data_IF_770289220076
#
_entry.id   IF_770289220076
#
_cell.length_a   1.000
_cell.length_b   1.000
_cell.length_c   1.000
_cell.angle_alpha   90.00
_cell.angle_beta   90.00
_cell.angle_gamma   90.00
#
_symmetry.space_group_name_H-M   'P 1'
#
loop_
_entity.id
_entity.type
_entity.pdbx_description
1 polymer ?
#
# COMPACT_ATOMS: atom_id res chain seq x y z
N UNK A 1 -18.99 39.83 5.83
CA UNK A 1 -17.73 38.95 5.69
C UNK A 1 -16.12 40.47 5.30
N UNK A 2 -15.35 39.94 5.79
CA UNK A 2 -14.52 40.75 5.59
C UNK A 2 -13.65 40.50 4.30
N UNK A 3 -13.12 41.48 3.33
CA UNK A 3 -12.71 41.23 2.23
C UNK A 3 -11.48 40.54 2.34
N UNK A 4 -11.21 39.37 1.29
CA UNK A 4 -10.18 38.31 1.40
C UNK A 4 -8.77 39.13 1.20
N UNK A 5 -8.21 40.31 0.45
CA UNK A 5 -7.31 41.00 0.18
C UNK A 5 -6.91 41.88 2.07
N UNK A 6 -8.39 42.25 2.60
CA UNK A 6 -8.06 42.88 3.74
C UNK A 6 -7.37 41.70 5.01
N UNK A 7 -8.03 40.36 4.69
CA UNK A 7 -7.38 39.20 5.53
C UNK A 7 -6.28 38.92 5.76
N UNK A 8 -5.99 38.99 4.37
CA UNK A 8 -4.40 38.41 4.27
C UNK A 8 -3.86 39.87 4.36
N UNK A 9 -3.87 41.32 4.51
CA UNK A 9 -3.22 41.93 4.51
C UNK A 9 -2.42 42.65 3.49
N UNK A 10 -3.37 42.36 2.19
CA UNK A 10 -2.31 42.98 0.70
C UNK A 10 -3.29 44.28 -0.35
N UNK A 11 -2.73 44.44 -0.95
CA UNK A 11 -3.50 45.25 -2.17
C UNK A 11 -4.48 44.37 -2.92
N UNK A 12 -5.53 45.22 -3.67
CA UNK A 12 -5.98 43.98 -4.60
C UNK A 12 -5.36 44.10 -6.18
N UNK A 13 -4.17 44.91 -6.37
CA UNK A 13 -3.39 44.74 -7.34
C UNK A 13 -1.86 43.59 -6.77
N UNK A 14 -1.97 42.98 -5.64
CA UNK A 14 -0.87 42.34 -5.10
C UNK A 14 -0.59 41.22 -5.88
N UNK A 15 0.62 40.66 -6.46
CA UNK A 15 0.64 39.72 -7.05
C UNK A 15 0.61 38.36 -6.46
N UNK A 16 0.81 37.44 -6.92
CA UNK A 16 0.65 36.11 -6.22
C UNK A 16 2.01 35.44 -5.18
N UNK A 17 3.11 35.88 -5.78
CA UNK A 17 3.96 36.12 -4.63
C UNK A 17 4.24 36.68 -2.86
N UNK A 18 3.33 37.57 -3.20
CA UNK A 18 2.91 38.40 -2.33
C UNK A 18 2.15 38.11 -1.48
N UNK A 19 1.03 37.85 -2.13
CA UNK A 19 -0.38 36.80 -1.44
C UNK A 19 0.42 35.69 -0.70
N UNK A 20 1.13 34.72 -1.19
CA UNK A 20 2.00 33.41 -0.63
C UNK A 20 3.24 34.42 0.46
N UNK A 21 3.28 35.28 0.75
CA UNK A 21 4.42 35.23 1.21
C UNK A 21 3.16 36.23 2.49
N UNK A 22 2.47 36.60 2.46
CA UNK A 22 1.60 37.24 3.46
C UNK A 22 0.61 35.96 4.56
N UNK A 23 0.41 35.67 3.31
CA UNK A 23 -0.29 33.91 4.02
C UNK A 23 0.84 33.23 5.14
N UNK A 24 2.11 32.78 4.29
CA UNK A 24 3.32 32.04 5.25
C UNK A 24 3.42 33.37 6.83
N UNK A 25 3.56 34.40 6.23
CA UNK A 25 3.75 34.78 7.87
C UNK A 25 2.67 34.98 8.49
N UNK A 26 1.16 35.13 8.25
CA UNK A 26 0.04 35.03 9.20
C UNK A 26 -0.39 33.50 9.67
N UNK A 27 -0.17 32.79 8.63
CA UNK A 27 -0.61 31.39 9.00
C UNK A 27 1.07 30.77 10.38
N UNK A 28 1.51 31.53 10.69
CA UNK A 28 2.88 31.04 11.47
C UNK A 28 1.88 31.76 12.98
N UNK A 29 1.58 32.89 12.57
CA UNK A 29 0.93 33.68 13.76
C UNK A 29 -0.24 33.27 14.48
N UNK A 30 -1.05 33.13 13.30
CA UNK A 30 -2.29 31.95 14.15
C UNK A 30 -2.28 30.84 14.06
N UNK A 31 -1.76 29.92 13.57
CA UNK A 31 -1.32 28.32 14.24
C UNK A 31 -1.61 27.92 15.39
N UNK A 32 -2.85 27.48 15.30
CA UNK A 32 -3.38 26.66 16.27
C UNK A 32 -2.35 26.51 17.76
N UNK A 33 -1.20 25.70 17.81
CA UNK A 33 0.08 25.61 18.47
C UNK A 33 0.29 26.38 18.97
N UNK A 34 0.50 28.06 18.17
CA UNK A 34 1.29 29.07 18.72
C UNK A 34 0.01 30.26 19.84
N UNK A 35 -1.42 30.27 19.37
CA UNK A 35 -1.99 31.13 19.31
C UNK A 35 -3.04 30.93 20.08
N UNK A 36 -3.53 29.90 20.71
CA UNK A 36 -4.66 29.02 21.10
C UNK A 36 -5.71 29.30 20.53
N UNK A 37 -6.94 28.50 20.99
CA UNK A 37 -8.03 28.15 20.43
C UNK A 37 -9.25 28.83 19.93
N UNK A 38 -8.98 30.73 20.18
CA UNK A 38 -9.64 31.70 19.67
C UNK A 38 -9.04 32.54 18.33
N UNK A 39 -8.15 31.82 17.74
CA UNK A 39 -7.49 31.92 16.78
C UNK A 39 -7.83 31.05 15.56
N UNK A 40 -8.46 29.57 15.89
CA UNK A 40 -8.87 28.63 14.89
C UNK A 40 -10.12 29.74 13.90
N UNK A 41 -10.97 30.48 14.34
CA UNK A 41 -11.58 30.86 13.21
C UNK A 41 -11.07 32.31 12.45
N UNK A 42 -9.92 32.58 13.17
CA UNK A 42 -9.17 33.85 12.04
C UNK A 42 -8.17 32.83 11.07
N UNK A 43 -7.72 31.55 11.46
CA UNK A 43 -6.73 30.70 10.55
C UNK A 43 -7.79 29.99 9.73
N UNK A 44 -9.17 30.12 10.44
CA UNK A 44 -9.74 29.21 9.05
C UNK A 44 -10.15 30.57 7.76
N UNK A 45 -10.86 31.59 8.26
CA UNK A 45 -10.74 32.74 7.58
C UNK A 45 -8.99 33.34 6.50
N UNK A 46 -8.20 32.84 7.32
CA UNK A 46 -6.94 33.08 6.14
C UNK A 46 -7.13 32.08 5.54
N UNK A 47 -6.93 30.85 5.33
CA UNK A 47 -7.08 29.92 4.74
C UNK A 47 -8.10 29.64 3.55
N UNK A 48 -9.10 30.50 3.84
CA UNK A 48 -10.24 30.62 3.00
C UNK A 48 -10.10 31.53 1.94
N UNK A 49 -9.54 32.53 2.52
CA UNK A 49 -9.15 33.96 1.55
C UNK A 49 -7.57 33.56 0.41
N UNK A 50 -6.55 32.68 0.87
CA UNK A 50 -5.46 32.30 0.55
C UNK A 50 -6.26 31.58 -0.76
N UNK A 51 -6.40 30.27 -0.75
CA UNK A 51 -7.18 29.13 -1.40
C UNK A 51 -8.05 30.15 -2.69
N UNK A 52 -8.67 30.77 -1.92
CA UNK A 52 -9.48 32.10 -3.43
C UNK A 52 -8.42 32.79 -4.53
N UNK A 53 -7.59 33.64 -3.51
CA UNK A 53 -6.53 34.08 -4.13
C UNK A 53 -5.30 33.85 -4.67
N UNK A 54 -4.70 32.29 -4.06
CA UNK A 54 -3.63 31.94 -5.01
C UNK A 54 -4.13 31.45 -6.16
N UNK A 55 -5.21 31.31 -6.92
CA UNK A 55 -5.83 30.63 -8.19
C UNK A 55 -6.00 31.88 -8.59
N UNK A 56 -5.76 32.19 -10.10
CA UNK A 56 -5.84 33.18 -11.19
C UNK A 56 -7.64 33.40 -11.06
N UNK A 57 -8.04 32.03 -11.89
CA UNK A 57 -9.13 31.69 -12.29
C UNK A 57 -10.47 31.87 -10.75
N UNK A 58 -9.71 31.91 -9.87
CA UNK A 58 -10.79 32.22 -8.57
C UNK A 58 -10.79 33.27 -8.47
N UNK A 59 -9.47 34.02 -7.86
CA UNK A 59 -8.79 35.78 -7.79
C UNK A 59 -10.18 36.44 -8.33
N UNK A 60 -10.17 35.98 -10.19
CA UNK A 60 -10.85 36.68 -11.17
C UNK A 60 -12.37 36.77 -10.99
N UNK A 61 -12.93 35.34 -10.47
CA UNK A 61 -14.43 35.16 -10.09
C UNK A 61 -14.52 35.94 -9.22
N UNK A 62 -13.75 36.00 -7.56
CA UNK A 62 -13.71 36.58 -6.93
C UNK A 62 -13.73 38.14 -6.83
N UNK A 63 -12.97 38.81 -7.68
CA UNK A 63 -12.71 40.36 -8.52
C UNK A 63 -14.27 40.80 -8.97
N UNK A 64 -14.50 40.01 -9.97
CA UNK A 64 -15.86 40.41 -10.36
C UNK A 64 -17.39 40.12 -9.53
N UNK A 65 -17.28 39.12 -8.90
CA UNK A 65 -18.77 39.12 -7.99
C UNK A 65 -18.49 38.87 -6.74
N UNK A 66 -17.66 39.32 -6.26
CA UNK A 66 -17.22 39.24 -4.63
C UNK A 66 -17.46 37.91 -3.75
N UNK A 67 -17.71 37.84 -2.73
CA UNK A 67 -17.62 36.53 -1.92
C UNK A 67 -18.98 36.10 -2.05
N UNK A 68 -20.03 36.64 -2.41
CA UNK A 68 -20.83 35.89 -2.74
C UNK A 68 -20.94 35.19 -4.16
N UNK A 69 -20.40 35.67 -5.39
CA UNK A 69 -20.13 34.85 -6.63
C UNK A 69 -19.55 33.31 -6.48
N UNK A 70 -18.76 33.41 -5.51
CA UNK A 70 -18.50 31.55 -4.91
C UNK A 70 -19.30 31.08 -4.45
N UNK A 71 -20.63 31.65 -3.71
CA UNK A 71 -21.97 30.80 -3.06
C UNK A 71 -22.78 30.94 -3.57
N UNK A 72 -23.32 31.65 -5.15
CA UNK A 72 -24.40 31.49 -5.52
C UNK A 72 -24.50 30.32 -6.66
N UNK A 73 -23.88 29.01 -6.27
CA UNK A 73 -24.31 27.79 -7.48
C UNK A 73 -24.77 27.25 -6.61
N UNK A 74 -26.24 27.45 -6.08
CA UNK A 74 -27.03 26.41 -5.98
C UNK A 74 -27.27 26.26 -4.41
N UNK A 75 -28.85 26.61 -3.97
CA UNK A 75 -29.22 26.42 -2.67
C UNK A 75 -29.43 24.72 -2.10
N UNK A 76 -28.66 24.75 -1.22
CA UNK A 76 -29.44 23.69 -0.52
C UNK A 76 -28.19 22.97 0.81
N UNK A 77 -28.98 23.25 1.84
CA UNK A 77 -28.09 22.75 2.93
C UNK A 77 -26.94 22.47 3.52
N UNK A 78 -26.42 22.73 4.72
CA UNK A 78 -25.76 22.33 5.35
C UNK A 78 -25.17 20.97 5.83
N UNK A 79 -23.52 20.63 5.42
CA UNK A 79 -22.87 20.07 5.93
C UNK A 79 -21.69 20.49 6.17
N UNK A 80 -20.69 20.10 6.98
CA UNK A 80 -19.52 20.58 7.33
C UNK A 80 -18.06 20.53 6.65
N UNK A 81 -17.58 20.86 7.33
CA UNK A 81 -16.04 21.60 6.66
C UNK A 81 -15.31 20.68 6.38
N UNK A 82 -15.12 19.74 5.09
CA UNK A 82 -14.48 18.89 4.58
C UNK A 82 -14.63 18.46 3.62
N UNK A 83 -15.33 19.22 2.65
CA UNK A 83 -15.97 19.15 1.29
C UNK A 83 -15.62 19.76 0.02
N UNK A 84 -15.15 20.73 0.23
CA UNK A 84 -14.93 22.04 -1.10
C UNK A 84 -14.08 21.27 -2.17
N UNK A 85 -13.45 20.35 -1.85
CA UNK A 85 -12.43 20.04 -2.64
C UNK A 85 -13.29 19.02 -3.36
N UNK A 86 -13.77 18.40 -2.81
CA UNK A 86 -14.78 16.69 -3.26
C UNK A 86 -15.79 17.09 -4.34
N UNK A 87 -16.89 18.51 -3.94
CA UNK A 87 -17.67 19.22 -4.70
C UNK A 87 -17.44 19.82 -5.89
N UNK A 88 -16.36 20.44 -5.73
CA UNK A 88 -15.71 21.09 -6.85
C UNK A 88 -15.34 20.42 -7.37
N UNK A 89 -14.56 19.08 -7.51
CA UNK A 89 -13.98 18.21 -8.48
C UNK A 89 -15.32 17.49 -8.66
N UNK A 90 -16.57 17.30 -8.19
CA UNK A 90 -17.96 16.90 -8.76
C UNK A 90 -18.81 17.39 -9.66
N UNK A 91 -18.09 18.83 -9.25
CA UNK A 91 -18.80 19.66 -9.60
C UNK A 91 -18.35 20.07 -11.01
N UNK A 92 -16.80 19.93 -11.38
CA UNK A 92 -16.05 20.09 -12.60
C UNK A 92 -16.17 19.07 -13.06
N UNK A 93 -15.83 17.96 -12.50
CA UNK A 93 -15.58 16.73 -13.31
C UNK A 93 -16.94 16.02 -13.67
N UNK A 94 -18.76 16.10 -12.82
CA UNK A 94 -19.76 15.76 -13.63
C UNK A 94 -20.75 16.59 -13.23
N UNK A 95 -20.95 17.87 -13.50
CA UNK A 95 -21.89 18.78 -13.57
C UNK A 95 -22.12 19.87 -14.40
N UNK A 96 -21.50 20.60 -15.26
CA UNK A 96 -22.11 21.91 -16.13
C UNK A 96 -20.84 22.02 -17.13
N UNK A 97 -20.30 21.37 -17.75
CA UNK A 97 -19.58 21.23 -18.67
C UNK A 97 -19.76 20.12 -19.32
N UNK A 98 -21.17 20.25 -19.77
CA UNK A 98 -21.96 19.33 -21.15
C UNK A 98 -21.40 19.71 -22.54
N UNK A 99 -19.42 19.80 -22.25
CA UNK A 99 -19.32 20.18 -23.67
C UNK A 99 -18.54 19.02 -23.84
N UNK A 100 -19.61 18.67 -25.12
CA UNK A 100 -19.49 17.43 -25.71
C UNK A 100 -18.29 16.26 -25.42
N UNK A 101 -18.91 15.53 -24.79
CA UNK A 101 -18.37 14.43 -24.12
C UNK A 101 -19.09 13.98 -25.38
N UNK A 102 -18.00 13.44 -26.83
CA UNK A 102 -17.75 12.44 -27.59
C UNK A 102 -18.47 11.48 -27.13
N UNK A 103 -19.17 10.59 -28.16
CA UNK A 103 -19.62 8.91 -27.66
C UNK A 103 -18.64 7.83 -26.97
N UNK A 104 -19.02 7.67 -26.18
CA UNK A 104 -18.41 6.78 -24.89
C UNK A 104 -16.95 5.61 -26.08
N UNK A 105 -15.51 5.33 -25.24
CA UNK A 105 -15.17 4.47 -26.35
C UNK A 105 -15.37 2.99 -26.12
N UNK A 106 -15.54 2.12 -26.80
CA UNK A 106 -15.49 0.73 -26.56
C UNK A 106 -14.44 0.39 -26.01
N UNK A 107 -12.87 1.13 -26.30
CA UNK A 107 -11.41 0.60 -25.92
C UNK A 107 -11.61 1.04 -24.70
N UNK A 108 -11.26 0.56 -23.56
CA UNK A 108 -10.98 0.57 -21.85
C UNK A 108 -9.84 -0.39 -21.62
N UNK A 109 -9.09 0.52 -20.51
CA UNK A 109 -8.10 -0.04 -19.76
C UNK A 109 -8.80 -1.66 -18.87
N UNK A 110 -7.88 -2.43 -19.38
CA UNK A 110 -8.13 -3.32 -18.56
C UNK A 110 -8.04 -3.93 -17.12
N UNK A 111 -8.82 -4.68 -16.42
CA UNK A 111 -8.50 -4.74 -15.01
C UNK A 111 -7.20 -4.76 -14.14
N UNK A 112 -6.92 -4.46 -13.42
CA UNK A 112 -5.94 -4.71 -12.42
C UNK A 112 -6.46 -6.10 -12.26
N UNK A 113 -5.23 -7.01 -11.54
CA UNK A 113 -4.94 -8.38 -11.29
C UNK A 113 -4.57 -8.41 -9.66
N UNK A 114 -4.52 -8.50 -8.48
CA UNK A 114 -4.14 -9.38 -7.89
C UNK A 114 -3.86 -11.22 -7.37
N UNK A 115 -2.64 -11.49 -7.45
CA UNK A 115 -2.52 -13.33 -7.53
C UNK A 115 -1.68 -13.30 -5.90
N UNK A 116 -1.75 -14.50 -5.26
CA UNK A 116 -0.89 -14.60 -4.28
C UNK A 116 0.18 -15.81 -4.79
N UNK A 117 1.38 -15.58 -4.29
CA UNK A 117 2.31 -16.18 -4.51
C UNK A 117 3.55 -16.68 -3.33
N UNK A 118 3.12 -17.87 -3.17
CA UNK A 118 3.72 -18.86 -2.03
C UNK A 118 5.49 -18.88 -2.21
N UNK A 119 5.45 -18.00 -1.42
CA UNK A 119 7.77 -18.26 -1.18
C UNK A 119 7.68 -19.19 -0.21
N UNK A 120 9.00 -20.10 -0.01
CA UNK A 120 9.95 -20.36 0.55
C UNK A 120 10.79 -19.24 1.49
N UNK A 121 11.30 -20.29 2.96
CA UNK A 121 12.30 -19.02 3.71
C UNK A 121 13.46 -18.52 3.00
N UNK A 122 14.03 -19.82 1.83
CA UNK A 122 15.12 -19.73 0.77
C UNK A 122 14.76 -18.71 -0.15
N UNK A 123 13.95 -19.18 -0.56
CA UNK A 123 13.19 -17.89 -1.79
C UNK A 123 13.24 -16.39 -1.76
N UNK A 124 12.65 -16.01 -0.19
CA UNK A 124 13.11 -15.16 0.73
C UNK A 124 14.28 -14.29 0.61
N UNK A 125 15.63 -15.37 0.92
CA UNK A 125 17.10 -14.86 1.64
C UNK A 125 17.51 -14.42 0.47
N UNK A 126 17.49 -15.40 -0.41
CA UNK A 126 18.32 -15.34 -1.47
C UNK A 126 17.78 -14.84 -3.15
N UNK A 127 16.14 -14.46 -3.06
CA UNK A 127 15.41 -13.85 -4.32
C UNK A 127 15.38 -15.27 -5.11
N UNK A 128 14.54 -15.67 -5.76
CA UNK A 128 13.91 -17.13 -6.48
C UNK A 128 13.13 -16.31 -8.16
N UNK A 129 13.26 -16.60 -9.02
CA UNK A 129 12.53 -17.01 -9.55
C UNK A 129 11.01 -17.81 -10.26
N UNK A 130 9.71 -17.57 -9.88
CA UNK A 130 8.75 -18.54 -9.98
C UNK A 130 8.02 -17.92 -11.04
N UNK A 131 7.23 -19.57 -11.37
CA UNK A 131 6.42 -19.32 -11.98
C UNK A 131 5.03 -19.33 -11.91
N UNK A 132 4.58 -18.33 -11.78
CA UNK A 132 3.04 -17.34 -11.81
C UNK A 132 1.99 -18.15 -12.65
N UNK A 133 0.85 -18.89 -12.34
CA UNK A 133 -0.21 -19.30 -13.53
C UNK A 133 -1.47 -18.98 -13.24
N UNK A 134 -1.92 -17.91 -14.05
CA UNK A 134 -3.40 -16.78 -13.45
C UNK A 134 -4.46 -17.13 -14.55
N UNK A 135 -5.79 -16.77 -14.25
CA UNK A 135 -6.57 -16.56 -15.58
C UNK A 135 -6.39 -15.63 -15.80
N UNK A 136 -6.16 -15.01 -17.08
CA UNK A 136 -6.85 -13.60 -17.63
C UNK A 136 -7.62 -13.38 -18.92
N UNK A 137 -7.60 -12.04 -19.53
CA UNK A 137 -8.31 -12.18 -20.82
C UNK A 137 -6.91 -11.64 -21.66
N UNK A 138 -6.93 -11.98 -22.51
CA UNK A 138 -5.90 -11.70 -23.60
C UNK A 138 -6.44 -11.13 -24.93
N UNK A 139 -5.87 -10.47 -25.42
CA UNK A 139 -6.59 -10.40 -27.10
C UNK A 139 -7.05 -11.42 -27.75
N UNK A 140 -8.31 -10.89 -28.66
CA UNK A 140 -8.82 -12.06 -29.47
C UNK A 140 -7.57 -12.25 -30.57
N UNK A 141 -7.21 -13.45 -31.04
CA UNK A 141 -6.53 -13.34 -32.18
C UNK A 141 -7.20 -13.20 -33.19
N UNK A 142 -8.34 -13.74 -33.82
CA UNK A 142 -9.31 -13.96 -34.71
C UNK A 142 -9.75 -12.40 -35.35
N UNK A 143 -10.50 -11.39 -33.88
CA UNK A 143 -10.36 -9.72 -34.25
C UNK A 143 -9.33 -8.74 -34.22
N UNK A 144 -8.46 -9.41 -33.22
CA UNK A 144 -7.19 -7.95 -32.69
C UNK A 144 -7.96 -7.02 -31.97
N UNK A 145 -8.99 -7.44 -31.05
CA UNK A 145 -9.51 -6.62 -30.26
C UNK A 145 -10.85 -5.57 -31.04
N UNK A 146 -10.83 -5.99 -32.39
CA UNK A 146 -12.04 -5.16 -33.14
C UNK A 146 -13.22 -5.26 -32.83
N UNK A 147 -13.82 -6.71 -31.76
CA UNK A 147 -14.67 -6.85 -31.23
C UNK A 147 -15.45 -7.36 -32.46
N UNK A 148 -15.25 -7.07 -33.73
CA UNK A 148 -16.13 -7.69 -35.16
C UNK A 148 -15.75 -8.91 -35.98
N UNK A 149 -16.13 -9.58 -36.89
CA UNK A 149 -15.89 -11.00 -37.49
C UNK A 149 -15.07 -9.70 -38.37
N UNK A 150 -14.04 -11.22 -38.56
CA UNK A 150 -12.47 -10.40 -39.68
C UNK A 150 -13.47 -10.29 -41.18
N UNK A 151 -12.81 -9.34 -41.78
CA UNK A 151 -13.29 -8.39 -42.75
C UNK A 151 -14.66 -7.94 -42.57
N UNK A 152 -15.00 -7.33 -41.47
CA UNK A 152 -16.11 -6.12 -40.76
C UNK A 152 -15.81 -5.36 -40.40
N UNK A 153 -15.87 -4.33 -39.98
CA UNK A 153 -16.29 -2.97 -39.02
C UNK A 153 -17.24 -2.45 -38.50
N UNK A 154 -16.98 -2.02 -37.23
CA UNK A 154 -18.38 -1.22 -36.88
C UNK A 154 -19.15 -0.05 -37.57
N UNK A 155 -20.17 -0.26 -37.60
CA UNK A 155 -20.88 0.59 -38.18
C UNK A 155 -21.50 1.97 -37.57
N UNK A 156 -21.38 3.22 -38.19
CA UNK A 156 -22.08 4.37 -37.43
C UNK A 156 -23.74 4.16 -37.23
N UNK A 157 -23.82 3.89 -36.12
CA UNK A 157 -25.28 4.12 -35.32
C UNK A 157 -26.46 4.94 -35.88
N UNK A 158 -27.44 4.48 -36.68
CA UNK A 158 -28.53 5.39 -37.26
C UNK A 158 -28.96 6.12 -36.57
N UNK A 159 -29.41 5.24 -35.24
CA UNK A 159 -30.41 6.72 -34.43
C UNK A 159 -29.57 7.86 -33.59
N UNK A 160 -28.57 7.59 -33.33
CA UNK A 160 -27.55 8.76 -33.01
C UNK A 160 -26.52 9.68 -34.21
N UNK A 161 -26.45 9.30 -35.12
CA UNK A 161 -25.80 9.31 -36.37
C UNK A 161 -24.19 9.63 -35.67
N UNK A 162 -23.68 9.04 -34.71
CA UNK A 162 -22.01 8.69 -34.39
C UNK A 162 -21.98 9.49 -32.81
N UNK A 163 -23.08 10.24 -32.56
CA UNK A 163 -23.14 11.05 -31.20
C UNK A 163 -22.94 10.22 -29.98
N UNK A 164 -23.71 9.27 -30.05
CA UNK A 164 -23.98 8.70 -28.73
C UNK A 164 -25.10 8.80 -27.95
N UNK A 165 -25.70 9.81 -28.07
CA UNK A 165 -26.71 10.68 -27.62
C UNK A 165 -27.90 10.95 -28.08
N UNK A 166 -28.74 10.97 -27.85
CA UNK A 166 -30.31 11.41 -27.92
C UNK A 166 -30.50 12.50 -27.27
N UNK A 167 -31.19 13.74 -27.20
CA UNK A 167 -32.21 14.60 -26.98
C UNK A 167 -33.22 13.82 -26.43
N UNK A 168 -34.01 14.18 -25.10
CA UNK A 168 -35.57 13.86 -24.54
C UNK A 168 -35.71 14.99 -23.58
N UNK A 169 -37.26 15.07 -24.05
CA UNK A 169 -37.50 16.22 -23.28
C UNK A 169 -38.24 15.46 -22.60
N UNK A 170 -37.76 16.15 -20.73
CA UNK A 170 -38.92 15.81 -19.57
C UNK A 170 -39.20 17.04 -19.50
N UNK A 171 -40.59 16.63 -19.19
CA UNK A 171 -41.36 17.20 -18.07
C UNK A 171 -41.07 17.62 -16.78
N UNK A 172 -40.27 18.54 -16.32
CA UNK A 172 -39.97 18.87 -14.70
C UNK A 172 -41.24 20.36 -14.41
N UNK A 173 -41.51 19.91 -13.00
CA UNK A 173 -41.93 21.10 -11.89
C UNK A 173 -41.87 22.54 -12.95
N UNK A 174 -40.65 22.58 -13.29
CA UNK A 174 -39.71 23.72 -13.93
C UNK A 174 -40.18 23.96 -15.28
N UNK A 175 -41.18 23.30 -16.11
CA UNK A 175 -41.21 23.34 -17.77
C UNK A 175 -40.27 22.44 -18.32
N UNK A 176 -40.78 22.21 -19.82
CA UNK A 176 -39.86 21.55 -20.51
C UNK A 176 -38.36 21.68 -20.43
N UNK A 177 -37.45 20.24 -19.96
CA UNK A 177 -35.95 20.70 -20.12
C UNK A 177 -35.93 19.60 -21.40
N UNK A 178 -34.35 19.99 -22.26
CA UNK A 178 -33.54 18.96 -23.07
C UNK A 178 -32.63 18.41 -22.25
N UNK A 179 -32.76 17.25 -21.79
CA UNK A 179 -31.49 16.15 -21.33
C UNK A 179 -31.08 15.29 -22.52
N UNK A 180 -29.74 15.54 -22.19
CA UNK A 180 -28.86 14.67 -23.44
C UNK A 180 -28.70 12.93 -22.50
N UNK A 181 -29.17 11.87 -23.15
CA UNK A 181 -29.38 10.34 -22.69
C UNK A 181 -28.22 9.58 -23.71
N UNK A 182 -27.98 8.51 -23.63
CA UNK A 182 -27.40 7.66 -23.87
C UNK A 182 -28.61 7.22 -24.97
N UNK A 183 -27.57 7.07 -26.06
CA UNK A 183 -28.68 6.36 -27.09
C UNK A 183 -29.12 4.79 -27.03
N UNK A 184 -30.05 4.64 -26.76
CA UNK A 184 -30.37 3.23 -26.86
C UNK A 184 -29.87 1.66 -27.48
N UNK A 185 -30.08 2.71 -28.77
CA UNK A 185 -29.42 1.34 -29.64
C UNK A 185 -27.89 1.29 -29.40
N UNK A 186 -27.39 2.42 -29.62
CA UNK A 186 -25.92 1.62 -29.10
C UNK A 186 -25.16 2.13 -27.76
N UNK A 187 -26.18 2.14 -26.99
CA UNK A 187 -25.55 2.40 -25.94
C UNK A 187 -24.60 3.57 -24.85
N UNK A 188 -24.54 4.44 -26.09
CA UNK A 188 -24.03 5.44 -25.92
C UNK A 188 -22.54 5.51 -26.66
N UNK A 189 -22.04 4.20 -27.27
CA UNK A 189 -20.74 3.97 -28.40
C UNK A 189 -20.86 4.73 -29.49
N UNK A 190 -21.79 5.41 -30.28
CA UNK A 190 -21.82 6.12 -31.37
C UNK A 190 -21.43 5.36 -32.66
N UNK A 191 -21.49 4.07 -32.42
CA UNK A 191 -21.53 3.07 -33.05
C UNK A 191 -21.92 1.48 -33.30
N UNK A 192 -22.30 1.07 -34.24
CA UNK A 192 -22.94 -0.62 -33.59
C UNK A 192 -22.07 -1.49 -34.49
N UNK A 193 -22.22 -3.35 -33.75
CA UNK A 193 -21.62 -4.15 -34.03
C UNK A 193 -22.22 -5.12 -34.40
N UNK A 194 -22.48 -4.66 -36.38
CA UNK A 194 -23.84 -5.48 -36.55
C UNK A 194 -23.51 -7.24 -36.92
N UNK A 195 -21.86 -7.27 -37.11
CA UNK A 195 -21.49 -8.69 -37.06
C UNK A 195 -20.40 -9.03 -35.43
N UNK A 196 -20.68 -9.32 -34.83
CA UNK A 196 -20.16 -9.94 -33.95
C UNK A 196 -18.81 -10.69 -34.17
N UNK A 197 -17.60 -10.47 -33.59
CA UNK A 197 -16.59 -11.94 -33.65
C UNK A 197 -17.19 -12.97 -33.11
N UNK A 198 -16.88 -14.42 -33.70
CA UNK A 198 -17.56 -15.26 -33.19
C UNK A 198 -17.07 -16.02 -32.11
N UNK A 199 -15.66 -15.68 -32.03
CA UNK A 199 -14.67 -15.95 -31.14
C UNK A 199 -14.48 -15.75 -29.81
N UNK A 200 -14.72 -14.62 -29.60
CA UNK A 200 -14.83 -13.88 -28.48
C UNK A 200 -16.45 -12.89 -28.12
N UNK A 201 -17.14 -13.08 -28.87
CA UNK A 201 -18.70 -12.81 -29.39
C UNK A 201 -18.53 -11.61 -29.12
N UNK A 202 -17.92 -10.47 -29.25
CA UNK A 202 -18.12 -9.62 -29.55
C UNK A 202 -16.85 -8.60 -28.53
N UNK A 203 -16.79 -8.99 -27.49
CA UNK A 203 -16.00 -8.92 -26.82
C UNK A 203 -14.78 -8.21 -26.85
N UNK A 204 -13.62 -8.59 -28.21
CA UNK A 204 -12.17 -8.23 -28.47
C UNK A 204 -11.65 -8.89 -27.61
N UNK A 205 -11.62 -10.06 -26.74
CA UNK A 205 -10.98 -10.50 -26.11
C UNK A 205 -11.31 -11.82 -25.79
N UNK A 206 -10.48 -12.87 -25.37
CA UNK A 206 -10.93 -13.95 -24.72
C UNK A 206 -10.00 -14.53 -23.54
N UNK A 207 -10.43 -15.29 -22.68
CA UNK A 207 -10.33 -15.60 -21.23
C UNK A 207 -9.10 -17.26 -21.95
N UNK A 208 -8.05 -16.94 -20.84
CA UNK A 208 -6.49 -17.72 -21.04
C UNK A 208 -6.45 -17.96 -19.92
N UNK A 209 -5.55 -18.91 -19.41
CA UNK A 209 -4.62 -18.84 -18.74
C UNK A 209 -3.14 -18.73 -19.16
N UNK A 210 -2.70 -17.60 -18.48
CA UNK A 210 -1.12 -17.24 -18.69
C UNK A 210 -0.17 -17.83 -18.10
N UNK A 211 0.93 -17.92 -17.69
CA UNK A 211 1.83 -18.47 -17.01
C UNK A 211 3.21 -17.40 -17.33
N UNK A 212 4.14 -16.70 -16.04
CA UNK A 212 4.84 -15.86 -15.90
C UNK A 212 5.81 -16.32 -15.31
N UNK A 213 6.87 -15.98 -15.89
CA UNK A 213 8.25 -16.06 -14.60
C UNK A 213 7.79 -14.68 -14.26
N UNK A 214 8.36 -14.71 -13.06
CA UNK A 214 8.42 -13.67 -11.96
C UNK A 214 9.58 -13.75 -11.16
N UNK A 215 10.75 -12.69 -10.96
CA UNK A 215 11.75 -12.45 -9.98
C UNK A 215 11.34 -11.73 -8.93
N UNK A 216 11.59 -12.76 -8.51
CA UNK A 216 11.31 -12.64 -6.22
C UNK A 216 12.23 -12.35 -5.95
N UNK A 217 12.63 -10.79 -5.54
CA UNK A 217 13.65 -9.89 -4.91
C UNK A 217 13.87 -10.67 -3.68
N UNK A 218 15.43 -10.66 -2.77
CA UNK A 218 15.83 -11.05 -1.48
C UNK A 218 15.28 -10.09 -0.70
N UNK A 219 14.81 -10.57 0.22
CA UNK A 219 14.20 -9.74 1.30
C UNK A 219 12.39 -9.45 1.40
N UNK A 220 12.30 -9.85 0.17
CA UNK A 220 10.59 -10.30 0.16
C UNK A 220 9.87 -11.14 1.57
N UNK A 221 8.81 -10.17 1.84
CA UNK A 221 8.15 -10.93 3.53
C UNK A 221 7.22 -11.30 3.56
N UNK A 222 6.33 -11.57 4.11
CA UNK A 222 4.72 -11.45 3.85
C UNK A 222 3.81 -10.32 3.71
N UNK A 223 3.33 -10.24 2.81
CA UNK A 223 2.65 -9.20 2.32
C UNK A 223 3.27 -8.27 1.23
N UNK A 224 4.06 -8.56 1.49
CA UNK A 224 4.60 -7.82 0.21
C UNK A 224 3.89 -7.71 -1.20
N UNK A 225 4.18 -6.41 -2.22
CA UNK A 225 3.27 -6.71 -2.97
C UNK A 225 4.11 -6.33 -4.58
N UNK A 226 4.27 -7.24 -5.42
CA UNK A 226 5.11 -6.76 -6.13
C UNK A 226 4.33 -6.72 -7.60
N UNK A 227 4.33 -5.12 -8.03
CA UNK A 227 3.34 -4.77 -9.26
C UNK A 227 4.27 -5.38 -10.76
N UNK A 228 3.62 -5.83 -11.38
CA UNK A 228 3.91 -5.93 -12.99
C UNK A 228 3.11 -5.26 -13.50
N UNK A 229 3.64 -4.09 -14.55
CA UNK A 229 3.01 -3.46 -15.05
C UNK A 229 2.50 -3.92 -16.79
N UNK A 230 1.42 -4.39 -16.61
CA UNK A 230 0.55 -4.28 -18.21
C UNK A 230 0.44 -6.04 -18.34
N UNK A 231 0.49 -6.43 -17.35
CA UNK A 231 0.65 -8.12 -17.26
C UNK A 231 -0.99 -8.49 -17.13
N UNK A 232 -1.65 -7.74 -16.14
CA UNK A 232 -3.45 -8.37 -16.07
C UNK A 232 -4.14 -8.28 -17.28
N UNK A 233 -4.95 -7.98 -17.20
CA UNK A 233 -6.59 -8.27 -17.77
C UNK A 233 -5.99 -7.26 -19.02
N UNK A 234 -6.10 -7.75 -20.33
CA UNK A 234 -6.06 -7.19 -21.48
C UNK A 234 -7.75 -5.89 -21.72
N UNK A 235 -7.81 -5.17 -21.84
CA UNK A 235 -9.29 -4.24 -22.11
C UNK A 235 -10.19 -4.38 -22.87
N UNK A 236 -11.53 -4.45 -22.29
CA UNK A 236 -12.33 -4.73 -23.58
C UNK A 236 -12.12 -3.77 -24.81
N UNK A 237 -12.66 -4.43 -26.21
CA UNK A 237 -12.06 -3.22 -27.30
C UNK A 237 -10.72 -3.40 -27.45
N UNK A 238 -9.47 -4.62 -27.09
CA UNK A 238 -8.56 -4.85 -27.30
C UNK A 238 -7.35 -3.48 -26.52
N UNK A 239 -8.43 -2.83 -24.98
CA UNK A 239 -7.73 -1.71 -24.90
C UNK A 239 -6.61 -1.73 -24.01
N UNK A 240 -5.32 -0.79 -23.60
CA UNK A 240 -4.61 -1.42 -22.63
C UNK A 240 -4.64 -2.22 -21.68
N UNK A 241 -3.79 -3.16 -21.23
CA UNK A 241 -3.74 -4.22 -20.13
C UNK A 241 -4.06 -3.49 -18.97
N UNK A 242 -4.65 -4.06 -17.76
CA UNK A 242 -4.06 -3.77 -16.38
C UNK A 242 -2.79 -4.15 -15.99
N UNK A 243 -2.57 -3.93 -14.40
CA UNK A 243 -1.56 -4.16 -13.92
C UNK A 243 -1.20 -5.24 -12.98
N UNK A 244 -0.43 -6.45 -13.15
CA UNK A 244 -0.75 -7.35 -12.29
C UNK A 244 0.19 -7.28 -10.78
N UNK A 245 -0.75 -7.66 -9.64
CA UNK A 245 0.04 -7.28 -8.26
C UNK A 245 -0.22 -8.66 -7.40
N UNK A 246 1.13 -8.87 -7.60
CA UNK A 246 1.40 -10.13 -6.88
C UNK A 246 2.12 -10.14 -5.22
N UNK A 247 0.94 -10.95 -4.63
CA UNK A 247 1.00 -10.51 -2.93
C UNK A 247 1.60 -11.49 -2.30
N UNK A 248 3.25 -11.76 -1.54
CA UNK A 248 4.26 -12.73 -1.63
C UNK A 248 2.97 -13.30 -0.06
N UNK A 249 3.59 -14.80 0.07
CA UNK A 249 2.70 -15.32 1.52
C UNK A 249 3.78 -16.53 1.67
N UNK A 250 4.63 -16.07 3.05
CA UNK A 250 6.09 -16.80 2.92
C UNK A 250 5.28 -17.80 3.74
N UNK A 251 6.10 -19.17 3.85
CA UNK A 251 5.67 -20.82 4.41
C UNK A 251 6.32 -20.36 5.58
N UNK A 252 6.09 -20.79 6.78
CA UNK A 252 6.26 -21.51 7.94
C UNK A 252 7.47 -22.26 7.30
N UNK A 253 9.05 -21.96 8.11
CA UNK A 253 9.81 -22.68 7.62
C UNK A 253 9.68 -23.59 9.00
N UNK A 254 10.43 -25.40 8.99
CA UNK A 254 10.27 -25.72 10.12
C UNK A 254 11.45 -26.19 11.06
N UNK A 255 12.40 -25.40 10.69
CA UNK A 255 13.59 -24.95 12.26
C UNK A 255 13.98 -23.31 12.37
N UNK A 256 13.53 -22.40 11.19
CA UNK A 256 14.22 -21.39 11.29
C UNK A 256 12.76 -20.26 11.62
N UNK A 257 12.89 -19.26 12.78
CA UNK A 257 11.32 -18.03 12.53
C UNK A 257 12.38 -17.34 12.45
N UNK A 258 11.49 -16.14 11.19
CA UNK A 258 11.97 -15.03 10.68
C UNK A 258 11.02 -14.10 11.58
N UNK A 259 12.23 -12.89 12.34
CA UNK A 259 11.72 -11.48 12.33
C UNK A 259 12.77 -10.76 11.86
N UNK A 260 11.65 -9.62 11.06
CA UNK A 260 12.12 -8.99 9.87
C UNK A 260 12.99 -9.87 9.12
N UNK A 261 13.99 -9.79 8.97
CA UNK A 261 15.40 -9.73 8.49
C UNK A 261 16.73 -10.66 9.15
N UNK A 262 16.18 -10.83 10.48
CA UNK A 262 16.68 -11.47 10.97
C UNK A 262 16.04 -13.20 11.36
N UNK A 263 16.98 -14.59 11.19
CA UNK A 263 16.41 -15.51 11.54
C UNK A 263 16.61 -15.90 13.12
N UNK A 264 16.29 -16.82 13.68
CA UNK A 264 15.96 -17.20 15.04
C UNK A 264 15.47 -18.76 14.46
N UNK A 265 16.63 -19.45 15.31
CA UNK A 265 16.71 -21.05 15.85
C UNK A 265 17.11 -21.27 17.25
N UNK A 266 16.57 -22.46 17.44
CA UNK A 266 16.88 -23.13 19.30
C UNK A 266 17.84 -24.22 18.86
N UNK A 267 18.51 -24.38 20.08
CA UNK A 267 19.41 -25.82 20.15
C UNK A 267 19.24 -25.50 21.65
N UNK A 268 19.49 -27.15 21.80
CA UNK A 268 19.49 -27.44 23.05
C UNK A 268 20.46 -28.43 23.14
N UNK A 269 21.44 -27.87 24.25
CA UNK A 269 22.52 -28.39 24.76
C UNK A 269 22.54 -28.97 26.06
N UNK A 270 23.13 -30.04 26.60
CA UNK A 270 23.62 -30.82 27.81
C UNK A 270 24.36 -29.94 28.45
N UNK A 271 24.02 -29.69 29.87
CA UNK A 271 24.84 -28.83 31.02
C UNK A 271 26.44 -29.13 31.32
N UNK A 272 26.79 -30.19 30.83
CA UNK A 272 28.01 -30.60 30.23
C UNK A 272 28.54 -29.46 29.44
N UNK A 273 28.16 -30.13 28.08
CA UNK A 273 28.40 -28.87 27.05
C UNK A 273 28.24 -27.22 27.28
N UNK A 274 27.53 -27.15 27.75
CA UNK A 274 27.42 -25.61 28.23
C UNK A 274 28.13 -25.13 29.39
N UNK A 275 28.73 -26.14 30.45
CA UNK A 275 30.01 -25.95 31.32
C UNK A 275 31.02 -26.08 30.72
N UNK A 276 31.33 -26.71 29.45
CA UNK A 276 32.85 -26.93 28.95
C UNK A 276 33.36 -26.40 27.99
N UNK A 277 31.66 -26.05 27.18
CA UNK A 277 32.06 -25.61 25.86
C UNK A 277 32.01 -26.33 24.97
N UNK A 278 31.87 -26.03 23.67
CA UNK A 278 31.79 -27.10 22.15
C UNK A 278 32.00 -26.75 20.89
N UNK A 279 31.92 -27.46 20.04
CA UNK A 279 31.63 -26.97 18.42
C UNK A 279 30.75 -27.70 17.63
N UNK A 280 30.23 -27.31 17.21
CA UNK A 280 28.48 -28.22 16.60
C UNK A 280 29.02 -27.78 14.91
N UNK A 281 27.86 -28.25 14.45
CA UNK A 281 28.31 -28.07 12.78
C UNK A 281 26.63 -27.55 12.80
N UNK A 282 25.91 -26.22 12.45
CA UNK A 282 24.61 -26.06 11.99
C UNK A 282 24.33 -25.82 10.96
N UNK A 283 23.10 -26.27 10.38
CA UNK A 283 22.38 -26.21 9.34
C UNK A 283 21.73 -25.07 9.14
N UNK A 284 22.45 -24.35 8.22
CA UNK A 284 21.75 -22.72 7.88
C UNK A 284 21.13 -22.57 6.02
N UNK A 285 20.79 -21.65 6.18
CA UNK A 285 20.34 -21.92 4.50
C UNK A 285 21.42 -21.54 3.69
N UNK A 286 22.63 -21.23 3.91
CA UNK A 286 23.89 -21.37 3.28
C UNK A 286 24.68 -22.38 3.68
N UNK A 287 24.45 -23.95 4.15
CA UNK A 287 24.87 -25.00 4.18
C UNK A 287 25.70 -24.85 5.95
N UNK A 288 26.10 -25.94 6.07
CA UNK A 288 26.93 -26.13 7.37
C UNK A 288 27.83 -25.37 7.64
N UNK A 289 27.53 -24.37 8.94
CA UNK A 289 28.13 -23.81 9.67
C UNK A 289 28.59 -23.82 11.47
N UNK A 290 30.49 -23.91 11.26
CA UNK A 290 30.72 -24.40 12.50
C UNK A 290 30.13 -23.20 13.81
N UNK A 291 29.45 -23.38 14.48
CA UNK A 291 29.34 -22.91 16.01
C UNK A 291 29.72 -22.89 16.80
N UNK A 292 30.78 -22.27 17.64
CA UNK A 292 30.96 -22.19 19.19
C UNK A 292 30.28 -22.07 20.04
N UNK A 293 30.07 -22.69 21.18
CA UNK A 293 29.91 -22.85 22.63
C UNK A 293 30.69 -22.63 23.03
N UNK A 294 30.63 -21.04 23.75
CA UNK A 294 31.92 -20.57 24.84
C UNK A 294 31.65 -21.67 26.13
N UNK A 295 32.68 -21.98 26.94
CA UNK A 295 32.59 -22.46 28.27
C UNK A 295 31.62 -21.23 29.10
N UNK A 296 30.50 -22.16 29.65
CA UNK A 296 29.98 -21.13 30.95
C UNK A 296 28.79 -20.24 30.37
N UNK A 297 28.60 -20.61 29.02
CA UNK A 297 27.70 -20.73 28.52
C UNK A 297 26.06 -21.02 29.44
N UNK A 298 25.12 -19.72 29.16
CA UNK A 298 23.98 -19.80 30.41
C UNK A 298 22.51 -20.54 29.16
N UNK A 299 21.37 -20.36 29.71
CA UNK A 299 19.97 -21.02 29.35
C UNK A 299 19.80 -19.10 28.87
N UNK A 300 18.81 -19.38 27.96
CA UNK A 300 18.46 -17.99 26.87
C UNK A 300 20.07 -16.99 26.41
N UNK A 301 21.12 -17.71 26.17
CA UNK A 301 22.06 -17.26 25.70
C UNK A 301 21.85 -16.93 24.15
N UNK A 302 22.42 -15.81 23.34
CA UNK A 302 21.92 -15.34 22.28
C UNK A 302 23.70 -15.65 21.36
N UNK A 303 23.61 -16.50 20.34
CA UNK A 303 24.54 -16.73 19.65
C UNK A 303 24.30 -16.41 17.94
N UNK A 304 25.05 -14.90 17.87
CA UNK A 304 24.84 -14.24 16.70
C UNK A 304 25.64 -14.35 15.69
N UNK A 305 25.35 -14.49 14.36
CA UNK A 305 25.89 -15.13 13.39
C UNK A 305 25.61 -14.36 12.47
N UNK A 306 26.38 -13.31 12.04
CA UNK A 306 26.27 -11.97 10.97
C UNK A 306 26.03 -12.43 9.51
N UNK A 307 25.14 -12.28 8.78
CA UNK A 307 25.32 -11.87 7.71
C UNK A 307 24.09 -13.40 7.02
N UNK A 308 23.82 -14.18 7.84
CA UNK A 308 22.97 -15.46 7.73
C UNK A 308 21.77 -15.36 7.69
N UNK A 309 21.26 -14.44 7.97
CA UNK A 309 19.45 -13.81 8.04
C UNK A 309 19.41 -13.38 6.19
N UNK A 310 17.78 -13.26 5.84
CA UNK A 310 17.36 -12.56 4.90
C UNK A 310 18.16 -11.86 4.15
N UNK A 311 17.93 -11.42 3.08
CA UNK A 311 17.99 -10.26 2.09
C UNK A 311 17.55 -9.40 2.53
N UNK A 312 18.27 -7.78 2.71
CA UNK A 312 16.99 -6.88 2.85
C UNK A 312 17.30 -6.59 1.26
N UNK A 313 15.76 -6.00 1.39
CA UNK A 313 14.61 -5.62 0.20
C UNK A 313 15.47 -4.69 0.09
N UNK A 314 15.88 -3.29 0.67
CA UNK A 314 16.00 -2.15 0.07
C UNK A 314 17.93 -1.57 -0.66
N UNK A 315 18.54 -2.93 0.31
CA UNK A 315 19.53 -2.47 0.88
C UNK A 315 20.82 -3.39 0.32
N UNK A 316 21.97 -3.89 0.19
CA UNK A 316 22.75 -4.52 0.36
C UNK A 316 22.84 -5.45 1.16
N UNK A 317 23.30 -6.58 1.57
CA UNK A 317 23.61 -6.82 2.89
C UNK A 317 22.24 -8.16 2.91
N UNK A 318 22.25 -8.79 4.02
CA UNK A 318 21.74 -9.32 4.69
C UNK A 318 21.39 -9.77 6.38
N UNK A 319 20.35 -9.61 7.03
CA UNK A 319 20.20 -9.76 8.44
C UNK A 319 21.09 -10.71 9.33
N UNK A 320 21.05 -10.93 10.70
CA UNK A 320 21.74 -12.12 11.08
C UNK A 320 21.36 -13.27 11.45
N UNK A 321 21.69 -14.67 11.65
CA UNK A 321 20.66 -15.68 12.73
C UNK A 321 21.34 -15.53 13.87
N UNK A 322 20.14 -15.91 14.66
CA UNK A 322 20.34 -15.86 16.29
C UNK A 322 20.07 -17.33 17.03
N UNK A 323 20.92 -17.82 17.49
CA UNK A 323 20.64 -19.08 17.59
C UNK A 323 20.79 -19.00 19.38
N UNK A 324 19.30 -19.45 19.92
CA UNK A 324 19.47 -19.35 21.27
C UNK A 324 19.68 -20.70 22.13
N UNK A 325 20.19 -20.51 22.90
CA UNK A 325 20.88 -22.05 23.47
C UNK A 325 19.79 -22.41 25.08
N UNK A 326 19.19 -23.22 24.76
CA UNK A 326 18.72 -23.96 25.68
C UNK A 326 19.47 -25.01 26.58
N UNK A 327 19.55 -24.95 27.71
CA UNK A 327 20.22 -25.86 28.64
C UNK A 327 19.63 -27.22 28.97
N UNK A 328 19.79 -28.56 28.79
CA UNK A 328 18.89 -29.30 29.56
C UNK A 328 20.03 -29.78 30.42
N UNK A 329 18.80 -29.98 31.75
CA UNK A 329 19.48 -30.72 32.79
C UNK A 329 18.68 -32.44 32.54
N UNK A 330 19.95 -33.25 33.05
CA UNK A 330 19.34 -34.21 33.01
C UNK A 330 18.27 -34.32 33.92
N UNK A 331 17.15 -35.14 33.79
CA UNK A 331 15.89 -35.26 35.06
C UNK A 331 16.10 -37.06 35.96
N UNK A 332 16.73 -37.78 35.01
CA UNK A 332 17.64 -39.05 35.43
C UNK A 332 18.77 -39.14 35.68
N UNK A 333 19.31 -39.59 36.69
CA UNK A 333 20.72 -40.12 37.29
C UNK A 333 21.47 -40.97 37.67
N UNK A 334 22.12 -42.10 36.75
CA UNK A 334 22.60 -43.26 37.46
C UNK A 334 23.29 -43.10 38.78
N UNK A 335 23.54 -43.77 39.52
CA UNK A 335 24.65 -43.46 40.75
C UNK A 335 25.69 -42.94 40.43
N UNK A 336 26.23 -43.57 39.58
CA UNK A 336 27.57 -42.71 39.19
C UNK A 336 27.84 -41.29 38.79
N UNK A 337 26.90 -41.22 37.90
CA UNK A 337 26.47 -39.16 37.57
C UNK A 337 26.29 -38.54 38.67
N UNK A 338 25.20 -39.33 39.69
CA UNK A 338 25.46 -38.41 40.88
C UNK A 338 26.49 -38.29 41.59
N UNK A 339 26.89 -39.42 41.97
CA UNK A 339 28.21 -39.30 42.77
C UNK A 339 29.24 -38.40 42.03
N UNK A 340 29.31 -38.24 40.79
CA UNK A 340 30.11 -37.25 40.37
C UNK A 340 29.82 -35.94 40.37
N UNK A 341 28.26 -35.85 40.22
CA UNK A 341 27.66 -34.06 39.98
C UNK A 341 27.83 -34.00 42.19
N UNK A 342 27.47 -34.36 42.82
CA UNK A 342 27.99 -34.60 44.44
C UNK A 342 29.47 -34.22 44.81
N UNK A 343 30.56 -34.69 44.14
CA UNK A 343 32.00 -34.18 44.62
C UNK A 343 32.02 -32.82 43.81
N UNK A 344 31.28 -32.48 42.26
CA UNK A 344 31.67 -31.35 41.43
C UNK A 344 31.21 -30.41 42.68
N UNK A 345 29.76 -30.31 43.22
CA UNK A 345 29.64 -29.30 43.97
C UNK A 345 29.91 -29.05 45.54
N UNK A 346 30.76 -29.97 45.91
CA UNK A 346 31.92 -30.01 46.87
C UNK A 346 32.61 -29.30 46.54
N UNK A 347 32.97 -29.68 45.17
CA UNK A 347 34.70 -28.51 45.04
C UNK A 347 34.42 -27.55 44.54
N UNK A 348 33.13 -26.96 44.24
CA UNK A 348 33.10 -25.50 43.96
C UNK A 348 32.38 -24.97 44.97
N UNK A 349 32.01 -25.82 46.07
CA UNK A 349 31.31 -25.33 47.54
C UNK A 349 29.80 -24.57 47.01
N UNK A 350 28.96 -24.97 45.84
CA UNK A 350 27.62 -24.84 45.89
C UNK A 350 26.72 -25.50 46.39
N UNK A 351 26.84 -26.13 47.82
CA UNK A 351 25.87 -26.56 48.83
C UNK A 351 24.84 -25.37 49.03
N UNK A 352 24.75 -24.53 48.35
CA UNK A 352 23.80 -23.54 49.47
C UNK A 352 23.19 -22.86 48.03
N UNK A 353 21.48 -23.19 48.49
CA UNK A 353 20.66 -22.07 47.88
C UNK A 353 20.60 -20.49 48.53
N UNK A 354 20.85 -19.88 48.14
CA UNK A 354 20.25 -18.17 48.50
C UNK A 354 19.28 -17.41 47.73
N UNK A 355 18.26 -17.20 48.28
CA UNK A 355 17.38 -16.17 47.91
C UNK A 355 18.15 -15.03 47.54
N UNK A 356 17.73 -14.61 46.53
CA UNK A 356 18.30 -13.06 45.93
C UNK A 356 16.74 -12.95 44.57
N UNK A 357 17.01 -11.26 45.17
CA UNK A 357 15.60 -10.79 44.17
C UNK A 357 15.91 -11.09 42.89
N UNK A 358 15.04 -11.25 42.05
CA UNK A 358 15.10 -10.86 40.50
C UNK A 358 15.35 -8.83 40.54
N UNK A 359 16.64 -8.50 39.78
CA UNK A 359 17.30 -7.47 39.28
C UNK A 359 16.08 -7.39 38.63
N UNK A 360 14.79 -6.18 38.65
CA UNK A 360 14.16 -5.38 37.98
C UNK A 360 14.68 -5.25 36.80
N UNK A 361 13.99 -5.64 36.15
CA UNK A 361 14.22 -5.16 34.34
C UNK A 361 14.02 -3.85 34.36
N UNK A 362 15.00 -3.78 33.10
CA UNK A 362 15.19 -2.05 32.76
C UNK A 362 13.60 -1.52 32.86
N UNK A 363 12.81 -2.10 32.21
CA UNK A 363 11.39 -1.33 32.03
C UNK A 363 10.58 -1.34 33.54
N UNK A 364 10.97 -2.05 34.24
CA UNK A 364 10.09 -1.64 35.86
C UNK A 364 11.24 -0.75 36.36
N UNK A 365 12.64 -0.26 36.41
CA UNK A 365 13.17 1.02 36.26
C UNK A 365 12.75 2.28 35.78
N UNK A 366 12.50 1.93 34.48
CA UNK A 366 11.77 3.40 33.78
C UNK A 366 10.47 3.45 34.17
N UNK A 367 9.59 2.33 34.65
CA UNK A 367 8.10 2.51 35.23
C UNK A 367 8.10 3.16 36.36
N UNK A 368 9.79 2.67 37.62
CA UNK A 368 8.98 3.25 38.58
C UNK A 368 9.76 5.64 38.45
N UNK A 369 10.83 5.27 37.42
CA UNK A 369 11.45 6.78 37.63
C UNK A 369 10.08 7.15 36.78
N UNK A 370 8.96 7.31 36.04
CA UNK A 370 7.88 8.43 35.33
C UNK A 370 6.41 8.09 36.27
N UNK A 371 6.29 7.69 37.33
CA UNK A 371 4.87 7.17 38.26
C UNK A 371 5.42 6.97 39.50
N UNK A 372 6.50 7.87 40.06
CA UNK A 372 7.37 8.51 41.38
C UNK A 372 6.56 9.77 41.46
#
# INVERSE_FOLDING_TARGET
>A
MRDYYEVLGVARDASQDEIKRAYRKLARKLHPDYAGADSEEAFKELSVAYETLSDPEKRQMYDIGGPDALRGGGAGAGAGFGGFSDIFEAMFSGGFGASAAGPASRVRRGKDKQVTVDITLEDAAFGAAKEVSFDTHVLCDACNGSMCQPGTSPTQCSTCHGSGFVTQIQNSLFGRMQTQAPCPSCQGYGNTIATPCAECSGAGRVRTRRTLNINIPAGASEGTQIRVSGEAEVGPGGGPNGDLYLLIREKKHPVFDRRGDDLHTWITIPMTTAALGTEFELETLDGKKTVTINPGTQPNDDIVLEGLGVGHLQRSGRGSMHVHVDVQIPKKLDDKSRELLEELAKVRGEVRVEPHRQQASFFDKLRDTFMG
#
